data_IF_573698201227
#
_entry.id   IF_573698201227
#
_cell.length_a   1.000
_cell.length_b   1.000
_cell.length_c   1.000
_cell.angle_alpha   90.00
_cell.angle_beta   90.00
_cell.angle_gamma   90.00
#
_symmetry.space_group_name_H-M   'P 1'
#
loop_
_entity.id
_entity.type
_entity.pdbx_description
1 polymer ?
#
# COMPACT_ATOMS: atom_id res chain seq x y z
N UNK A 1 -3.14 24.89 12.31
CA UNK A 1 -2.63 23.18 11.53
C UNK A 1 -4.08 23.30 10.87
N UNK A 2 -3.76 22.45 9.97
CA UNK A 2 -5.06 22.14 8.71
C UNK A 2 -5.55 21.08 9.83
N UNK A 3 -7.06 20.87 9.96
CA UNK A 3 -7.89 19.32 10.15
C UNK A 3 -7.09 18.00 9.84
N UNK A 4 -6.72 18.06 8.93
CA UNK A 4 -5.77 16.82 8.39
C UNK A 4 -4.59 16.54 9.43
N UNK A 5 -3.85 17.28 10.25
CA UNK A 5 -2.68 17.64 10.78
C UNK A 5 -3.71 17.21 12.69
N UNK A 6 -4.47 17.69 12.99
CA UNK A 6 -4.89 17.26 14.16
C UNK A 6 -5.55 15.94 14.07
N UNK A 7 -6.16 15.58 12.62
CA UNK A 7 -6.60 13.63 12.49
C UNK A 7 -5.53 13.00 13.01
N UNK A 8 -4.27 13.31 12.27
CA UNK A 8 -3.13 12.87 12.21
C UNK A 8 -2.19 12.13 13.37
N UNK A 9 -2.40 13.22 14.08
CA UNK A 9 -1.68 13.89 15.92
C UNK A 9 -2.59 12.93 16.79
N UNK A 10 -3.73 12.68 16.27
CA UNK A 10 -4.84 12.19 17.34
C UNK A 10 -4.64 10.33 16.82
N UNK A 11 -4.66 9.67 16.03
CA UNK A 11 -4.23 8.92 15.21
C UNK A 11 -2.47 8.15 15.50
N UNK A 12 -1.83 9.04 15.29
CA UNK A 12 -0.33 8.67 16.48
C UNK A 12 -0.39 8.62 17.80
N UNK A 13 -1.41 9.27 18.58
CA UNK A 13 -1.44 9.08 20.06
C UNK A 13 -1.91 7.68 20.60
N UNK A 14 -2.90 7.28 19.45
CA UNK A 14 -3.37 5.94 19.67
C UNK A 14 -2.99 4.55 18.95
N UNK A 15 -2.00 4.79 18.37
CA UNK A 15 -0.45 3.99 17.91
C UNK A 15 0.38 3.51 18.57
N UNK A 16 0.86 2.49 18.57
CA UNK A 16 2.18 2.04 19.54
C UNK A 16 3.29 2.68 18.51
N UNK A 17 4.26 3.34 19.24
CA UNK A 17 5.41 3.67 18.91
C UNK A 17 5.85 3.35 17.65
N UNK A 18 6.00 1.58 17.42
CA UNK A 18 7.09 1.00 16.22
C UNK A 18 6.03 0.99 15.20
N UNK A 19 4.60 1.31 14.83
CA UNK A 19 3.93 1.49 14.06
C UNK A 19 3.64 2.83 13.36
N UNK A 20 3.84 4.00 14.21
CA UNK A 20 3.62 5.02 13.55
C UNK A 20 4.41 5.55 12.74
N UNK A 21 5.76 4.81 12.53
CA UNK A 21 6.34 4.63 11.51
C UNK A 21 6.05 5.65 9.67
N UNK A 22 5.28 4.53 9.45
CA UNK A 22 4.17 4.87 7.82
C UNK A 22 3.67 6.64 8.17
N UNK A 23 3.71 6.74 9.17
CA UNK A 23 2.33 8.01 9.38
C UNK A 23 3.56 9.19 9.85
N UNK A 24 4.98 8.76 10.09
CA UNK A 24 5.47 10.23 10.38
C UNK A 24 7.20 10.33 9.29
N UNK A 25 7.11 11.27 8.94
CA UNK A 25 8.19 11.45 8.01
C UNK A 25 9.93 11.31 8.73
N UNK A 26 10.29 10.36 7.87
CA UNK A 26 12.32 9.82 8.66
C UNK A 26 12.66 11.54 8.28
N UNK A 27 13.97 10.71 9.19
CA UNK A 27 14.89 12.64 9.13
C UNK A 27 15.72 12.61 7.49
N UNK A 28 15.68 11.34 7.05
CA UNK A 28 16.17 11.47 5.71
C UNK A 28 15.16 11.50 4.71
N UNK A 29 14.01 11.76 4.43
CA UNK A 29 12.78 11.83 3.72
C UNK A 29 12.37 13.36 3.74
N UNK A 30 11.69 13.39 2.28
CA UNK A 30 11.30 14.16 2.19
C UNK A 30 9.92 14.08 1.66
N UNK A 31 8.92 15.01 1.61
CA UNK A 31 7.38 15.30 1.30
C UNK A 31 7.49 15.72 0.11
N UNK A 32 7.10 14.18 -0.49
CA UNK A 32 7.18 14.47 -2.41
C UNK A 32 5.24 14.43 -2.81
N UNK A 33 4.81 15.59 -3.16
CA UNK A 33 3.38 15.05 -3.60
C UNK A 33 2.93 14.11 -4.38
N UNK A 34 1.62 13.30 -4.56
CA UNK A 34 2.20 12.20 -4.98
C UNK A 34 0.96 12.53 -7.08
N UNK A 35 0.45 13.64 -7.07
CA UNK A 35 0.73 14.49 -8.20
C UNK A 35 1.24 14.49 -9.30
N UNK A 36 2.75 14.44 -8.58
CA UNK A 36 4.09 13.95 -9.62
C UNK A 36 4.47 12.87 -10.23
N UNK A 37 3.01 11.98 -10.05
CA UNK A 37 2.80 10.47 -11.13
C UNK A 37 2.63 11.17 -12.23
N UNK A 38 1.72 12.21 -12.17
CA UNK A 38 0.87 13.13 -13.79
C UNK A 38 2.28 13.69 -14.68
N UNK A 39 3.40 13.82 -14.03
CA UNK A 39 4.78 14.17 -14.29
C UNK A 39 5.42 12.61 -15.10
N UNK A 40 5.50 12.21 -16.65
CA UNK A 40 6.17 11.45 -17.11
C UNK A 40 7.08 11.24 -16.82
N UNK A 41 8.47 12.22 -16.84
CA UNK A 41 9.93 12.52 -16.28
C UNK A 41 10.10 11.89 -15.02
N UNK A 42 9.06 12.45 -14.09
CA UNK A 42 8.93 12.13 -12.71
C UNK A 42 9.07 10.34 -12.49
N UNK A 43 8.39 9.96 -13.00
CA UNK A 43 7.90 8.40 -13.28
C UNK A 43 8.86 7.85 -13.68
N UNK A 44 9.64 8.21 -15.03
CA UNK A 44 10.68 8.03 -15.91
C UNK A 44 12.05 7.65 -14.34
N UNK A 45 12.08 8.87 -13.74
CA UNK A 45 13.67 8.96 -12.92
C UNK A 45 13.32 7.61 -11.95
N UNK A 46 11.92 8.11 -11.27
CA UNK A 46 11.90 6.90 -10.25
C UNK A 46 11.94 5.49 -10.20
N UNK A 47 11.76 5.40 -11.78
CA UNK A 47 11.83 3.55 -12.31
C UNK A 47 13.67 3.96 -12.62
N UNK A 48 14.01 4.37 -13.21
CA UNK A 48 15.49 4.25 -13.28
C UNK A 48 16.10 4.34 -12.00
N UNK A 49 15.99 4.39 -10.60
CA UNK A 49 16.33 4.75 -9.66
C UNK A 49 15.94 3.29 -9.02
N UNK A 50 14.96 3.07 -9.40
CA UNK A 50 14.86 1.34 -8.99
C UNK A 50 15.69 0.55 -10.02
N UNK A 51 16.00 1.06 -11.23
CA UNK A 51 16.82 0.05 -11.94
C UNK A 51 18.12 -0.35 -11.49
N UNK A 52 18.45 0.84 -11.09
CA UNK A 52 19.96 1.43 -10.23
C UNK A 52 20.15 -0.22 -9.30
N UNK A 53 19.07 -0.03 -8.44
CA UNK A 53 18.92 -0.94 -7.32
C UNK A 53 18.80 -2.22 -7.09
N UNK A 54 17.70 -2.79 -8.16
CA UNK A 54 17.49 -4.05 -8.83
C UNK A 54 18.64 -4.48 -9.64
N UNK A 55 19.06 -3.88 -10.65
CA UNK A 55 19.99 -3.88 -11.70
C UNK A 55 19.82 -4.57 -12.65
N UNK A 56 18.34 -3.72 -13.40
CA UNK A 56 17.58 -4.28 -14.43
C UNK A 56 17.01 -3.32 -15.32
N UNK A 57 16.58 -2.97 -16.29
CA UNK A 57 16.13 -1.97 -17.18
C UNK A 57 14.71 -2.38 -17.51
N UNK A 58 14.26 -4.01 -17.21
CA UNK A 58 13.08 -4.03 -17.62
C UNK A 58 11.67 -3.41 -16.75
N UNK A 59 11.06 -2.27 -17.70
CA UNK A 59 10.21 -1.05 -17.36
C UNK A 59 8.56 -1.83 -16.40
N UNK A 60 8.61 -3.18 -17.15
CA UNK A 60 7.64 -3.52 -16.80
C UNK A 60 7.60 -4.45 -15.54
N UNK A 61 9.20 -4.74 -14.95
CA UNK A 61 9.57 -5.67 -13.94
C UNK A 61 9.78 -4.38 -12.79
N UNK A 62 10.07 -2.90 -12.99
CA UNK A 62 10.28 -2.31 -12.66
C UNK A 62 9.09 -1.71 -11.83
N UNK A 63 8.36 -1.45 -12.63
CA UNK A 63 6.62 -0.59 -12.31
C UNK A 63 5.87 -1.60 -11.57
N UNK A 64 6.51 -2.46 -11.78
CA UNK A 64 5.28 -3.65 -10.83
C UNK A 64 6.08 -3.59 -9.25
N UNK A 65 7.53 -3.31 -9.23
CA UNK A 65 8.36 -3.42 -8.43
C UNK A 65 7.95 -1.96 -7.45
N UNK A 66 8.14 -0.79 -8.17
CA UNK A 66 7.50 0.30 -7.83
C UNK A 66 6.23 0.29 -7.00
N UNK A 67 5.43 0.03 -7.73
CA UNK A 67 3.93 0.07 -7.39
C UNK A 67 3.85 -1.07 -5.98
N UNK A 68 4.35 -2.38 -6.47
CA UNK A 68 4.39 -3.04 -5.23
C UNK A 68 4.83 -2.70 -3.66
N UNK A 69 5.71 -1.63 -3.76
CA UNK A 69 6.81 -1.30 -2.69
C UNK A 69 5.55 0.44 -2.18
N UNK A 70 4.93 0.86 -2.95
CA UNK A 70 4.06 2.02 -3.08
C UNK A 70 2.87 2.15 -2.40
N UNK A 71 2.53 1.33 -2.96
CA UNK A 71 1.06 0.84 -3.03
C UNK A 71 0.66 0.29 -1.40
N UNK A 72 0.93 0.17 -0.41
CA UNK A 72 0.69 -0.18 1.16
C UNK A 72 1.05 1.08 1.33
N UNK A 73 1.99 2.12 1.25
CA UNK A 73 2.04 3.52 2.07
C UNK A 73 0.78 4.53 1.64
N UNK A 74 0.51 4.44 0.66
CA UNK A 74 -0.42 5.40 0.29
C UNK A 74 -1.55 5.33 0.38
N UNK A 75 -2.02 4.35 0.97
CA UNK A 75 -3.44 3.91 1.24
C UNK A 75 -3.45 3.73 2.81
N UNK A 76 -2.12 3.96 3.45
CA UNK A 76 -1.81 4.27 5.16
C UNK A 76 -2.56 5.26 5.57
N UNK A 77 -2.40 6.40 5.22
CA UNK A 77 -3.43 7.41 6.07
C UNK A 77 -5.20 6.48 6.09
N UNK A 78 -5.78 6.58 4.91
CA UNK A 78 -7.49 6.12 4.78
C UNK A 78 -7.50 5.02 5.64
N UNK A 79 -6.69 3.78 5.62
CA UNK A 79 -6.97 2.60 6.04
C UNK A 79 -6.82 2.64 7.62
N UNK A 80 -5.72 3.54 8.35
CA UNK A 80 -5.56 3.61 9.39
C UNK A 80 -6.43 4.47 10.47
N UNK A 81 -7.07 5.96 9.33
CA UNK A 81 -8.08 5.89 9.69
C UNK A 81 -9.35 5.55 9.92
N UNK A 82 -9.82 4.67 8.78
CA UNK A 82 -11.14 4.17 8.87
C UNK A 82 -11.01 3.04 9.81
N UNK A 83 -9.93 2.35 10.06
CA UNK A 83 -9.86 1.58 11.22
C UNK A 83 -10.04 2.20 12.51
N UNK A 84 -9.51 2.97 13.11
CA UNK A 84 -9.24 3.58 14.69
C UNK A 84 -11.14 4.40 14.93
N UNK A 85 -11.67 4.79 14.10
CA UNK A 85 -12.85 5.24 13.96
C UNK A 85 -12.97 6.79 14.03
N UNK A 86 -11.66 7.39 13.71
CA UNK A 86 -11.46 9.08 13.50
C UNK A 86 -11.91 9.71 12.32
N UNK A 87 -12.22 10.80 11.76
CA UNK A 87 -12.05 11.47 10.77
C UNK A 87 -11.09 10.66 9.87
N UNK A 88 -11.98 11.02 8.87
CA UNK A 88 -11.14 9.69 7.96
C UNK A 88 -10.31 10.64 6.45
N UNK A 89 -9.25 9.87 6.68
CA UNK A 89 -8.20 10.65 5.53
C UNK A 89 -8.19 10.66 4.45
N UNK A 90 -7.82 11.60 3.21
CA UNK A 90 -8.33 11.18 2.20
C UNK A 90 -7.27 10.57 1.15
N UNK A 91 -7.10 9.34 0.20
CA UNK A 91 -6.45 8.60 -0.05
C UNK A 91 -6.43 9.42 -1.79
N UNK A 92 -6.68 10.37 -1.75
CA UNK A 92 -7.03 10.77 -3.35
C UNK A 92 -5.68 11.37 -3.67
N UNK A 93 -5.27 11.34 -4.94
CA UNK A 93 -3.65 12.06 -5.11
C UNK A 93 -3.62 13.54 -5.20
N UNK A 94 -4.57 14.49 -5.78
CA UNK A 94 -3.97 15.39 -4.72
C UNK A 94 -4.00 16.08 -3.29
N UNK A 95 -3.87 15.01 -2.49
CA UNK A 95 -4.33 15.40 -1.37
C UNK A 95 -3.39 14.76 -0.67
N UNK A 96 -2.12 13.39 -1.35
CA UNK A 96 -1.47 12.74 -0.40
C UNK A 96 0.18 13.80 -1.05
N UNK A 97 0.75 13.43 -0.26
CA UNK A 97 2.10 13.78 0.09
C UNK A 97 2.81 12.26 0.63
N UNK A 98 3.84 11.56 -0.08
CA UNK A 98 4.48 10.50 -0.31
C UNK A 98 5.97 10.55 0.78
N UNK A 99 6.15 9.84 1.75
CA UNK A 99 7.78 9.84 2.40
C UNK A 99 8.77 9.17 1.63
N UNK A 100 9.45 10.09 1.08
CA UNK A 100 9.82 9.76 -0.06
C UNK A 100 11.74 9.96 0.03
N UNK A 101 12.65 8.84 -0.38
CA UNK A 101 13.98 8.62 -0.11
C UNK A 101 14.37 8.69 -1.50
N UNK A 102 16.21 9.65 -1.48
CA UNK A 102 16.60 10.08 -2.48
C UNK A 102 16.71 8.65 -4.17
N UNK A 103 16.67 7.27 -3.14
CA UNK A 103 16.75 6.16 -3.86
C UNK A 103 14.84 5.39 -4.44
N UNK A 104 14.52 6.37 -5.05
CA UNK A 104 12.90 6.07 -5.14
C UNK A 104 12.24 5.04 -4.10
N UNK A 105 12.32 4.98 -2.93
CA UNK A 105 11.70 4.04 -2.09
C UNK A 105 11.02 5.30 -1.14
N UNK A 106 9.72 4.64 -1.16
CA UNK A 106 8.27 5.76 -0.23
C UNK A 106 8.18 4.08 1.01
N UNK A 107 7.95 5.30 1.76
CA UNK A 107 8.58 4.42 3.58
C UNK A 107 6.79 4.96 4.11
N UNK A 108 6.29 5.52 3.76
CA UNK A 108 4.73 6.04 4.26
C UNK A 108 4.17 7.50 3.08
N UNK A 109 3.24 7.70 3.88
CA UNK A 109 2.65 9.05 3.26
C UNK A 109 1.72 9.57 4.15
N UNK A 110 1.48 11.11 3.75
CA UNK A 110 0.97 11.88 4.89
C UNK A 110 -0.95 12.24 3.75
N UNK A 111 -1.84 12.06 4.65
CA UNK A 111 -2.65 13.14 3.68
C UNK A 111 -2.86 14.37 4.22
N UNK A 112 -3.36 14.98 3.40
CA UNK A 112 -3.58 16.66 3.38
C UNK A 112 -4.99 17.04 3.92
N UNK A 113 -5.75 16.23 3.73
CA UNK A 113 -7.43 16.55 3.67
C UNK A 113 -8.29 15.28 4.30
N UNK A 114 -9.49 15.67 4.98
CA UNK A 114 -10.34 15.59 5.90
C UNK A 114 -11.75 14.82 5.24
N UNK A 115 -11.96 13.93 4.73
CA UNK A 115 -13.33 13.33 4.04
C UNK A 115 -14.26 13.64 5.25
N UNK A 116 -15.12 13.95 4.50
CA UNK A 116 -16.72 14.05 5.46
C UNK A 116 -17.79 13.82 5.00
N UNK A 117 -18.77 12.81 5.77
CA UNK A 117 -19.87 12.23 5.31
C UNK A 117 -20.24 11.30 6.56
N UNK A 118 -21.55 10.80 6.76
CA UNK A 118 -22.26 9.82 7.59
C UNK A 118 -21.75 8.09 6.95
N UNK A 119 -21.34 7.99 6.52
CA UNK A 119 -20.67 6.72 5.46
C UNK A 119 -19.45 6.77 5.69
N UNK A 120 -18.33 6.22 6.70
CA UNK A 120 -17.24 5.96 6.23
C UNK A 120 -16.44 5.25 5.45
N UNK A 121 -17.05 3.88 5.80
CA UNK A 121 -16.66 3.08 4.83
C UNK A 121 -16.84 2.98 3.62
N UNK A 122 -17.71 4.04 2.52
CA UNK A 122 -18.21 4.16 1.03
C UNK A 122 -17.47 5.09 0.80
N UNK A 123 -17.00 6.29 1.79
CA UNK A 123 -15.76 7.67 1.46
C UNK A 123 -14.63 6.85 1.07
N UNK A 124 -14.20 6.20 2.29
CA UNK A 124 -12.57 5.34 1.93
C UNK A 124 -12.59 4.60 0.82
N UNK A 125 -13.63 3.66 0.57
CA UNK A 125 -13.78 3.30 -1.05
C UNK A 125 -13.98 4.04 -2.36
N UNK A 126 -14.75 4.91 -1.89
CA UNK A 126 -14.91 6.16 -3.36
C UNK A 126 -13.21 6.75 -3.38
N UNK A 127 -12.35 6.94 -2.41
CA UNK A 127 -11.15 7.50 -2.27
C UNK A 127 -9.96 6.61 -3.21
N UNK A 128 -10.26 5.35 -2.59
CA UNK A 128 -9.03 4.83 -2.80
C UNK A 128 -9.45 4.70 -4.32
N UNK A 129 -10.92 4.18 -4.97
CA UNK A 129 -11.07 4.43 -6.17
C UNK A 129 -10.39 5.22 -6.85
N UNK A 130 -10.53 6.49 -6.38
CA UNK A 130 -10.28 7.39 -7.16
C UNK A 130 -8.46 7.30 -7.22
N UNK A 131 -8.00 7.06 -6.06
CA UNK A 131 -6.37 6.63 -6.25
C UNK A 131 -6.35 5.77 -7.23
N UNK A 132 -6.78 5.01 -7.45
CA UNK A 132 -6.12 3.93 -8.09
C UNK A 132 -6.78 3.82 -9.67
N UNK A 133 -7.96 4.32 -9.98
CA UNK A 133 -8.05 4.82 -11.31
C UNK A 133 -7.56 6.16 -11.77
N UNK A 134 -6.57 6.41 -11.35
CA UNK A 134 -5.87 7.72 -11.73
C UNK A 134 -4.57 7.52 -11.63
N UNK A 135 -3.81 6.23 -10.88
CA UNK A 135 -2.23 6.15 -10.64
C UNK A 135 -2.19 4.81 -11.83
N UNK A 136 -2.97 4.04 -11.86
CA UNK A 136 -2.82 2.84 -12.10
C UNK A 136 -2.63 2.68 -13.75
N UNK A 137 -3.17 3.84 -14.47
CA UNK A 137 -3.50 3.45 -15.68
C UNK A 137 -1.89 4.26 -16.54
N UNK A 138 -1.52 5.47 -15.66
CA UNK A 138 -0.06 5.90 -16.02
C UNK A 138 0.96 5.12 -15.76
N UNK A 139 0.98 3.98 -15.04
CA UNK A 139 1.97 3.02 -14.82
C UNK A 139 1.51 1.76 -15.66
N UNK A 140 0.62 1.88 -16.08
CA UNK A 140 0.06 0.54 -16.95
C UNK A 140 0.70 0.97 -18.52
N UNK A 141 0.63 2.32 -18.67
CA UNK A 141 0.85 2.92 -19.76
C UNK A 141 3.31 2.80 -19.78
N UNK A 142 3.13 3.27 -18.79
CA UNK A 142 4.86 3.65 -18.71
C UNK A 142 5.41 1.76 -18.70
N UNK A 143 4.96 1.51 -18.25
CA UNK A 143 5.59 -0.15 -17.77
C UNK A 143 4.91 -1.08 -19.15
N UNK A 144 4.29 -0.87 -20.11
CA UNK A 144 3.44 -1.12 -21.22
C UNK A 144 3.25 -2.38 -20.99
N UNK A 145 2.40 -2.36 -20.12
CA UNK A 145 1.93 -3.62 -19.63
C UNK A 145 0.10 -3.16 -19.66
N UNK A 146 -0.69 -4.12 -19.07
CA UNK A 146 -2.32 -4.38 -18.66
C UNK A 146 -2.24 -3.63 -17.35
N UNK A 147 -3.19 -2.73 -16.96
CA UNK A 147 -3.66 -2.43 -15.58
C UNK A 147 -3.57 -3.70 -14.64
N UNK A 148 -4.43 -4.86 -15.16
CA UNK A 148 -4.64 -6.45 -14.19
C UNK A 148 -3.41 -6.25 -12.83
N UNK A 149 -2.48 -6.49 -13.59
CA UNK A 149 -1.59 -7.25 -12.32
C UNK A 149 -1.50 -5.80 -11.27
N UNK A 150 -1.52 -5.01 -11.36
CA UNK A 150 -1.39 -3.92 -10.76
C UNK A 150 -2.19 -3.45 -9.87
N UNK A 151 -4.13 -3.76 -10.49
CA UNK A 151 -5.19 -4.12 -9.30
C UNK A 151 -4.95 -4.84 -8.37
N UNK A 152 -4.07 -6.30 -8.76
CA UNK A 152 -4.13 -7.21 -8.14
C UNK A 152 -2.87 -6.46 -7.25
N UNK A 153 -2.19 -6.04 -6.98
CA UNK A 153 -0.63 -5.79 -5.85
C UNK A 153 -2.08 -4.44 -5.17
N UNK A 154 -2.79 -3.90 -5.74
CA UNK A 154 -3.34 -3.07 -4.83
C UNK A 154 -4.83 -4.01 -4.12
N UNK A 155 -5.22 -5.05 -4.17
CA UNK A 155 -5.86 -5.63 -3.13
C UNK A 155 -5.13 -6.47 -2.69
N UNK A 156 -4.38 -7.01 -2.79
CA UNK A 156 -3.20 -7.28 -2.08
C UNK A 156 -2.66 -6.17 -0.69
N UNK A 157 -2.39 -5.51 -1.18
CA UNK A 157 -1.68 -4.27 -0.45
C UNK A 157 -2.76 -3.91 0.51
N UNK A 158 -4.62 -3.61 0.52
CA UNK A 158 -5.49 -3.36 1.64
C UNK A 158 -5.55 -4.66 2.12
N UNK A 159 -5.24 -6.33 2.04
CA UNK A 159 -5.69 -7.01 2.85
C UNK A 159 -4.51 -7.33 3.38
N UNK A 160 -3.15 -7.06 3.15
CA UNK A 160 -1.83 -6.71 4.36
C UNK A 160 -1.71 -5.59 5.49
N UNK A 161 -2.42 -4.91 4.72
CA UNK A 161 -2.31 -3.13 5.38
C UNK A 161 -3.85 -3.26 6.49
N UNK A 162 -4.49 -4.02 6.44
CA UNK A 162 -5.53 -4.15 7.32
C UNK A 162 -5.47 -5.43 8.41
N UNK A 163 -4.52 -6.16 7.90
CA UNK A 163 -3.86 -7.28 8.70
C UNK A 163 -2.93 -6.88 9.44
N UNK A 164 -2.32 -5.84 9.15
CA UNK A 164 -0.95 -5.12 9.74
C UNK A 164 -1.65 -4.31 10.86
N UNK A 165 -2.76 -3.82 10.79
CA UNK A 165 -3.27 -2.86 11.39
C UNK A 165 -4.15 -3.45 12.67
N UNK A 166 -4.81 -4.79 12.12
CA UNK A 166 -5.21 -5.32 13.48
C UNK A 166 -4.29 -5.44 14.42
N UNK A 167 -3.21 -6.40 13.74
CA UNK A 167 -1.92 -6.91 14.79
C UNK A 167 -1.32 -5.87 15.62
N UNK A 168 -0.98 -4.76 14.81
CA UNK A 168 -0.51 -3.62 15.45
C UNK A 168 -1.83 -2.34 16.80
N UNK A 169 -2.67 -2.94 16.48
CA UNK A 169 -4.13 -2.53 17.32
C UNK A 169 -4.42 -3.71 18.67
N UNK A 170 -4.13 -4.61 18.22
CA UNK A 170 -4.46 -5.62 19.83
C UNK A 170 -3.67 -7.22 19.41
N UNK A 171 -3.26 -7.39 20.34
CA UNK A 171 -2.93 -8.82 20.35
C UNK A 171 -3.95 -9.96 20.89
N UNK A 172 -5.20 -9.62 20.46
CA UNK A 172 -6.24 -10.40 20.41
C UNK A 172 -6.97 -10.70 19.42
N UNK A 173 -6.72 -12.17 18.85
CA UNK A 173 -7.03 -12.49 17.33
C UNK A 173 -8.31 -12.07 17.30
N UNK A 174 -9.57 -11.84 18.12
CA UNK A 174 -10.92 -11.62 17.64
C UNK A 174 -10.87 -10.21 17.10
N UNK A 175 -9.94 -9.61 17.68
CA UNK A 175 -9.77 -8.27 17.46
C UNK A 175 -8.94 -7.89 16.24
N UNK A 176 -8.38 -8.74 15.91
CA UNK A 176 -6.96 -8.75 14.73
C UNK A 176 -8.11 -9.25 13.87
N UNK A 177 -9.08 -10.21 14.04
CA UNK A 177 -10.00 -10.97 12.49
C UNK A 177 -11.01 -9.82 12.27
N UNK A 178 -11.43 -8.78 13.45
CA UNK A 178 -12.65 -7.38 13.01
C UNK A 178 -12.06 -6.56 12.40
N UNK A 179 -11.16 -6.25 11.87
CA UNK A 179 -10.13 -5.73 11.23
C UNK A 179 -10.20 -6.54 9.91
N UNK A 180 -9.67 -7.41 10.08
CA UNK A 180 -9.41 -8.45 8.42
C UNK A 180 -11.18 -8.58 7.75
N UNK A 181 -12.01 -8.27 8.72
CA UNK A 181 -13.27 -8.48 8.55
C UNK A 181 -13.86 -7.20 7.33
N UNK A 182 -13.38 -6.27 7.68
CA UNK A 182 -13.29 -4.79 6.40
C UNK A 182 -12.96 -5.21 5.21
N UNK A 183 -11.86 -5.96 4.83
CA UNK A 183 -11.52 -6.13 3.22
C UNK A 183 -12.43 -6.37 2.28
N UNK A 184 -13.65 -7.25 2.41
CA UNK A 184 -14.64 -7.52 1.50
C UNK A 184 -15.67 -6.43 1.15
N UNK A 185 -16.10 -5.55 2.60
CA UNK A 185 -16.75 -4.71 2.64
C UNK A 185 -16.34 -3.65 1.80
N UNK A 186 -14.95 -3.15 2.43
CA UNK A 186 -14.46 -1.84 1.67
C UNK A 186 -14.04 -2.48 0.05
N UNK A 187 -13.45 -3.77 -0.22
CA UNK A 187 -12.98 -3.74 -1.97
C UNK A 187 -14.55 -3.71 -2.28
N UNK A 188 -15.73 -4.12 -2.30
CA UNK A 188 -17.20 -3.43 -2.60
C UNK A 188 -17.58 -2.27 -3.44
N UNK A 189 -16.85 -1.53 -2.17
CA UNK A 189 -17.03 -0.21 -1.97
C UNK A 189 -16.52 0.59 -3.08
N UNK A 190 -14.91 -0.42 -3.27
CA UNK A 190 -14.01 0.01 -4.35
C UNK A 190 -14.38 -0.27 -5.67
N UNK A 191 -15.14 -1.75 -5.33
CA UNK A 191 -15.59 -1.91 -7.03
C UNK A 191 -14.82 -2.45 -7.84
N UNK A 192 -14.89 -3.25 -9.14
CA UNK A 192 -14.24 -3.61 -10.30
C UNK A 192 -13.07 -2.71 -11.42
N UNK A 193 -12.22 -3.07 -11.19
CA UNK A 193 -11.69 -4.31 -11.77
C UNK A 193 -10.92 -5.01 -10.66
N UNK A 194 -10.65 -4.40 -8.84
CA UNK A 194 -9.76 -4.85 -7.98
C UNK A 194 -10.55 -6.38 -7.86
N UNK A 195 -9.78 -7.34 -7.76
CA UNK A 195 -9.58 -8.64 -7.70
C UNK A 195 -9.69 -8.80 -6.12
N UNK A 196 -11.05 -10.14 -5.91
CA UNK A 196 -11.15 -10.34 -4.34
C UNK A 196 -9.95 -11.46 -3.74
N UNK A 197 -9.54 -10.47 -2.66
CA UNK A 197 -8.57 -11.35 -1.77
C UNK A 197 -8.76 -12.04 -0.93
N UNK A 198 -7.82 -13.44 -0.48
CA UNK A 198 -8.36 -13.98 0.31
C UNK A 198 -7.45 -14.03 1.76
N UNK A 199 -8.10 -14.27 3.16
CA UNK A 199 -6.86 -14.68 4.15
C UNK A 199 -7.00 -16.46 4.02
N UNK A 200 -5.35 -16.65 4.16
CA UNK A 200 -5.05 -18.11 5.02
C UNK A 200 -4.82 -18.48 5.86
N UNK A 201 -4.54 -19.83 6.74
CA UNK A 201 -4.11 -20.05 7.71
C UNK A 201 -3.14 -21.27 7.63
N UNK A 202 -2.01 -21.10 8.76
CA UNK A 202 -0.86 -21.96 8.09
C UNK A 202 -0.53 -22.67 9.36
N UNK A 203 -0.18 -23.72 9.61
CA UNK A 203 0.18 -24.48 10.63
C UNK A 203 -0.90 -24.62 12.00
N UNK A 204 -0.20 -24.83 13.17
CA UNK A 204 -1.08 -24.63 15.02
C UNK A 204 -1.93 -22.87 14.59
N UNK A 205 -2.59 -23.12 13.78
CA UNK A 205 -3.65 -21.98 14.09
C UNK A 205 -3.50 -20.61 14.15
N UNK A 206 -2.27 -19.98 14.60
CA UNK A 206 -2.40 -18.99 15.31
C UNK A 206 -2.00 -17.59 14.21
N UNK A 207 -1.53 -17.82 12.86
CA UNK A 207 -1.07 -17.10 11.86
C UNK A 207 -2.26 -16.60 10.37
N UNK A 208 -3.25 -15.69 10.66
CA UNK A 208 -3.45 -15.50 9.46
C UNK A 208 -2.75 -15.06 9.00
N UNK A 209 -2.80 -14.72 7.38
CA UNK A 209 -1.88 -14.13 6.48
C UNK A 209 -2.53 -13.72 4.77
N UNK A 210 -2.05 -12.73 4.31
CA UNK A 210 -2.88 -12.49 2.97
C UNK A 210 -2.50 -13.91 1.91
N UNK A 211 -3.86 -14.42 1.82
CA UNK A 211 -3.22 -15.44 -0.33
C UNK A 211 -3.14 -14.30 -1.10
N UNK A 212 -1.93 -14.07 -1.46
CA UNK A 212 -1.28 -13.01 -2.19
C UNK A 212 -1.93 -13.35 -3.55
N UNK A 213 -3.05 -12.38 -4.29
CA UNK A 213 -3.08 -13.13 -6.03
C UNK A 213 -2.70 -12.18 -6.58
N UNK A 214 -1.43 -11.20 -6.60
CA UNK A 214 -0.69 -10.05 -7.16
C UNK A 214 0.75 -11.48 -7.40
N UNK A 215 1.47 -10.69 -8.01
CA UNK A 215 3.12 -11.52 -8.43
C UNK A 215 3.90 -9.77 -8.27
N UNK A 216 4.88 -10.03 -7.26
CA UNK A 216 5.70 -8.70 -7.64
C UNK A 216 6.99 -8.93 -8.32
N UNK A 217 6.95 -9.45 -9.11
CA UNK A 217 8.07 -10.04 -10.28
C UNK A 217 9.65 -9.46 -9.68
N UNK A 218 9.57 -9.65 -8.32
CA UNK A 218 10.86 -9.45 -7.31
C UNK A 218 12.00 -10.36 -8.39
N UNK A 219 12.03 -11.80 -8.20
CA UNK A 219 12.82 -13.15 -8.22
C UNK A 219 13.02 -12.93 -9.78
N UNK A 220 12.77 -11.75 -10.62
CA UNK A 220 13.14 -11.36 -12.00
C UNK A 220 14.51 -10.69 -12.08
N UNK A 221 14.37 -9.75 -10.81
CA UNK A 221 15.39 -8.67 -10.60
C UNK A 221 16.60 -9.62 -10.09
N UNK A 222 18.11 -8.96 -10.73
CA UNK A 222 19.24 -9.98 -10.29
C UNK A 222 19.69 -10.14 -8.81
N UNK A 223 19.04 -9.16 -8.20
CA UNK A 223 19.24 -9.29 -6.45
C UNK A 223 18.16 -10.21 -6.07
N UNK A 224 17.03 -10.21 -6.48
CA UNK A 224 15.99 -10.76 -5.86
C UNK A 224 15.54 -12.43 -6.20
N UNK A 225 15.02 -12.78 -4.88
CA UNK A 225 14.79 -13.78 -4.62
C UNK A 225 13.05 -13.89 -4.64
N UNK A 226 12.56 -15.14 -4.28
CA UNK A 226 10.95 -15.43 -3.91
C UNK A 226 10.89 -14.99 -2.94
N UNK A 227 10.07 -14.65 -2.56
CA UNK A 227 9.80 -14.02 -1.18
C UNK A 227 8.38 -15.47 -0.51
N UNK A 228 8.49 -15.48 0.64
CA UNK A 228 7.90 -16.53 1.18
C UNK A 228 6.26 -16.80 0.74
N UNK A 229 5.34 -15.32 0.50
CA UNK A 229 4.18 -15.26 -0.29
C UNK A 229 4.29 -15.55 -1.37
N UNK A 230 5.07 -15.83 -2.42
CA UNK A 230 5.34 -15.81 -3.59
C UNK A 230 4.33 -16.84 -4.44
N UNK A 231 3.38 -16.11 -5.40
CA UNK A 231 2.18 -17.54 -5.96
C UNK A 231 3.24 -18.37 -6.78
N UNK A 232 4.34 -18.10 -6.96
CA UNK A 232 5.68 -19.33 -7.67
C UNK A 232 6.37 -20.08 -6.83
N UNK A 233 5.44 -19.92 -5.27
CA UNK A 233 6.79 -20.63 -4.66
C UNK A 233 7.31 -22.18 -4.80
N UNK A 234 6.70 -23.04 -5.57
CA UNK A 234 6.85 -24.44 -5.88
C UNK A 234 8.38 -24.74 -6.16
N UNK A 235 9.45 -23.65 -6.77
CA UNK A 235 10.51 -24.08 -6.57
C UNK A 235 11.54 -23.25 -5.78
N UNK A 236 12.26 -23.82 -4.18
CA UNK A 236 12.91 -22.83 -2.83
C UNK A 236 14.09 -21.82 -3.72
N UNK A 237 13.91 -20.79 -4.06
CA UNK A 237 15.40 -20.33 -3.28
C UNK A 237 14.69 -18.78 -2.34
N UNK A 238 14.32 -18.89 -0.89
CA UNK A 238 13.73 -18.33 -0.58
C UNK A 238 14.77 -17.20 0.15
N UNK A 239 14.97 -16.16 -0.69
CA UNK A 239 16.32 -15.44 0.46
C UNK A 239 14.82 -14.39 0.67
N UNK A 240 15.35 -14.69 2.83
CA UNK A 240 14.36 -13.81 4.02
C UNK A 240 15.23 -12.49 3.68
N UNK A 241 14.80 -11.35 3.57
CA UNK A 241 14.97 -9.90 4.05
C UNK A 241 14.42 -9.43 2.98
N UNK A 242 12.80 -8.95 2.84
CA UNK A 242 11.84 -7.54 2.08
C UNK A 242 11.75 -6.70 3.50
N UNK A 243 12.44 -6.45 4.22
CA UNK A 243 12.17 -4.83 5.05
C UNK A 243 12.28 -3.44 4.30
#
# INVERSE_FOLDING_TARGET
MNNATVVLERLLQSLPPSERVPLVLGIDESLVPLSLIDDPAWVAEQIRLRGERWKTDDRRVLVTLWWYSASSWTIGPTLTSLVMGSDLLSAEVPDLDLHWLPDSRVTGATSRRVLHGDDRLALAGESLRSLYSHVLPILAEYGQMRERPLWAIAADAIANRLLWLGRALSSDLEDVKRVALLLDPLTEQIGGPLPLTRYTRTGDFEAMHTHRCSCCLLFLTRQGGKCASCPRGGDLRVTAQCS
#
